data_IF_126936315248
#
_entry.id   IF_126936315248
#
_cell.length_a   1.000
_cell.length_b   1.000
_cell.length_c   1.000
_cell.angle_alpha   90.00
_cell.angle_beta   90.00
_cell.angle_gamma   90.00
#
_symmetry.space_group_name_H-M   'P 1'
#
loop_
_entity.id
_entity.type
_entity.pdbx_description
1 polymer ?
#
# COMPACT_ATOMS: atom_id res chain seq x y z
N UNK A 1 3.90 -6.03 19.96
CA UNK A 1 2.68 -6.46 20.45
C UNK A 1 1.62 -6.69 19.28
N UNK A 2 0.95 -7.12 18.92
CA UNK A 2 -0.33 -7.33 18.45
C UNK A 2 -1.16 -6.50 18.28
N UNK A 3 -1.64 -6.48 19.63
CA UNK A 3 -2.87 -6.41 20.20
C UNK A 3 -2.59 -5.65 21.78
N UNK A 4 -2.89 -4.16 21.85
CA UNK A 4 -2.45 -3.72 23.22
C UNK A 4 -3.55 -3.30 24.02
N UNK A 5 -4.91 -4.33 23.23
CA UNK A 5 -6.00 -4.24 24.29
C UNK A 5 -6.44 -3.22 24.62
N UNK A 6 -6.25 -1.95 23.96
CA UNK A 6 -6.95 -0.64 24.81
C UNK A 6 -7.91 -0.48 23.46
N UNK A 7 -9.12 0.13 24.21
CA UNK A 7 -9.89 1.00 23.15
C UNK A 7 -9.44 2.12 22.70
N UNK A 8 -8.95 2.59 21.15
CA UNK A 8 -8.81 3.51 20.66
C UNK A 8 -9.95 3.99 19.74
N UNK A 9 -9.97 5.09 19.50
CA UNK A 9 -10.26 6.18 18.74
C UNK A 9 -9.90 6.17 17.37
N UNK A 10 -10.34 6.60 16.37
CA UNK A 10 -9.46 7.42 14.68
C UNK A 10 -8.15 8.12 15.03
N UNK A 11 -8.49 9.10 15.71
CA UNK A 11 -7.34 9.58 15.93
C UNK A 11 -6.20 9.32 16.91
N UNK A 12 -6.31 8.24 17.66
CA UNK A 12 -5.41 7.07 18.35
C UNK A 12 -4.75 6.61 17.72
N UNK A 13 -5.75 5.51 16.65
CA UNK A 13 -5.49 4.57 15.66
C UNK A 13 -4.27 5.48 14.47
N UNK A 14 -4.40 6.38 14.22
CA UNK A 14 -3.78 7.06 13.44
C UNK A 14 -2.51 7.26 14.07
N UNK A 15 -2.56 7.87 15.25
CA UNK A 15 -0.98 8.33 15.97
C UNK A 15 -0.57 7.78 16.23
N UNK A 16 -0.58 6.48 17.10
CA UNK A 16 -0.15 5.62 17.85
C UNK A 16 -0.60 4.16 17.65
N UNK A 17 -0.93 3.61 16.28
CA UNK A 17 -1.29 2.81 15.91
C UNK A 17 -0.45 1.27 17.01
N UNK A 18 -1.15 0.07 17.49
CA UNK A 18 -0.65 -1.16 16.98
C UNK A 18 -0.73 -2.34 15.94
N UNK A 19 -0.09 -3.61 15.83
CA UNK A 19 -0.68 -4.16 14.49
C UNK A 19 -2.30 -4.42 14.36
N UNK A 20 -2.91 -4.27 15.25
CA UNK A 20 -4.35 -4.67 14.92
C UNK A 20 -4.91 -3.63 13.99
N UNK A 21 -4.78 -2.29 14.93
CA UNK A 21 -5.08 -1.37 14.72
C UNK A 21 -4.33 -0.93 12.60
N UNK A 22 -3.33 -1.23 12.68
CA UNK A 22 -3.10 -1.26 11.45
C UNK A 22 -3.75 -1.86 10.50
N UNK A 23 -3.68 -3.10 10.77
CA UNK A 23 -4.31 -4.46 9.72
C UNK A 23 -6.08 -3.75 10.09
N UNK A 24 -6.75 -3.37 10.77
CA UNK A 24 -8.15 -3.50 10.99
C UNK A 24 -9.13 -3.35 10.06
N UNK A 25 -8.88 -2.51 9.11
CA UNK A 25 -9.65 -1.86 8.30
C UNK A 25 -8.85 -2.26 6.49
N UNK A 26 -10.08 -3.55 6.29
CA UNK A 26 -10.08 -4.18 5.14
C UNK A 26 -10.06 -3.04 3.81
N UNK A 27 -8.47 -3.48 3.08
CA UNK A 27 -8.77 -3.02 1.83
C UNK A 27 -9.31 -3.58 0.38
N UNK A 28 -10.08 -3.21 0.12
CA UNK A 28 -11.34 -3.68 -0.99
C UNK A 28 -10.12 -3.84 -1.97
N UNK A 29 -10.22 -4.93 -2.50
CA UNK A 29 -9.55 -5.66 -3.71
C UNK A 29 -10.32 -5.45 -5.23
N UNK A 30 -11.85 -5.06 -4.88
CA UNK A 30 -12.54 -4.92 -5.96
C UNK A 30 -12.33 -3.84 -6.60
N UNK A 31 -12.64 -3.20 -7.81
CA UNK A 31 -12.86 -1.96 -7.93
C UNK A 31 -14.04 -0.91 -7.39
N UNK A 32 -13.92 0.25 -6.65
CA UNK A 32 -14.29 1.02 -5.62
C UNK A 32 -15.16 2.04 -7.02
N UNK A 33 -16.67 1.74 -7.16
CA UNK A 33 -17.38 2.74 -7.88
C UNK A 33 -17.75 4.42 -7.09
N UNK A 34 -17.17 4.36 -5.50
CA UNK A 34 -17.24 5.38 -4.92
C UNK A 34 -16.05 5.84 -3.92
N UNK A 35 -15.44 6.67 -4.06
CA UNK A 35 -14.82 6.90 -2.86
C UNK A 35 -15.03 6.37 -1.18
N UNK A 36 -14.29 6.04 -0.83
CA UNK A 36 -14.54 5.52 0.40
C UNK A 36 -14.78 6.76 1.67
N UNK A 37 -15.71 5.84 2.98
CA UNK A 37 -16.06 6.89 3.74
C UNK A 37 -14.92 7.42 4.45
N UNK A 38 -14.68 8.72 4.79
CA UNK A 38 -13.66 9.89 5.39
C UNK A 38 -13.42 8.96 6.33
N UNK A 39 -11.89 8.92 6.91
CA UNK A 39 -11.56 8.27 7.76
C UNK A 39 -11.24 6.66 7.72
N UNK A 40 -11.75 6.03 6.23
CA UNK A 40 -11.75 4.82 6.33
C UNK A 40 -10.59 4.58 5.28
N UNK A 41 -9.50 4.48 6.09
CA UNK A 41 -8.43 4.89 4.75
C UNK A 41 -7.38 3.51 5.48
N UNK A 42 -7.87 2.20 4.41
CA UNK A 42 -6.88 1.21 4.80
C UNK A 42 -5.49 1.19 4.40
N UNK A 43 -4.32 0.39 5.64
CA UNK A 43 -2.91 0.78 5.25
C UNK A 43 -2.68 1.95 5.66
N UNK A 44 -2.52 2.87 5.57
CA UNK A 44 -2.82 4.29 6.06
C UNK A 44 -1.96 4.61 7.58
N UNK A 45 -2.57 3.81 8.32
CA UNK A 45 -1.71 3.15 9.02
C UNK A 45 -0.22 2.44 9.49
N UNK A 46 0.58 3.47 9.76
CA UNK A 46 2.10 2.35 10.04
C UNK A 46 2.51 2.31 11.48
N UNK A 47 3.28 1.02 11.36
CA UNK A 47 3.99 0.41 12.45
C UNK A 47 5.24 0.87 11.89
N UNK A 48 5.96 2.14 12.42
CA UNK A 48 7.33 2.09 12.40
C UNK A 48 8.40 1.37 12.83
N UNK A 49 8.09 1.02 13.79
CA UNK A 49 9.21 -0.34 14.51
C UNK A 49 9.09 -1.13 13.32
N UNK A 50 8.19 -1.75 12.52
CA UNK A 50 7.96 -2.65 12.11
C UNK A 50 8.59 -2.48 10.50
N UNK A 51 8.12 -1.19 10.12
CA UNK A 51 9.19 -0.63 8.88
C UNK A 51 10.35 -0.06 8.92
N UNK A 52 10.63 0.31 10.03
CA UNK A 52 12.07 0.14 10.29
C UNK A 52 12.99 -1.05 10.45
N UNK A 53 12.56 -2.17 10.64
CA UNK A 53 13.27 -3.08 10.67
C UNK A 53 13.13 -3.71 9.11
N UNK A 54 12.64 -3.39 8.81
CA UNK A 54 12.17 -4.39 6.95
C UNK A 54 13.34 -3.44 6.33
N UNK A 55 13.04 -2.10 6.32
CA UNK A 55 13.26 -1.12 5.23
C UNK A 55 14.68 0.12 5.63
N UNK A 56 15.00 -0.14 7.25
CA UNK A 56 15.93 0.67 7.61
C UNK A 56 15.60 1.87 8.54
N UNK A 57 16.08 1.67 9.45
CA UNK A 57 15.95 2.50 11.20
C UNK A 57 16.28 4.03 10.97
N UNK A 58 17.24 4.56 9.56
CA UNK A 58 17.38 5.98 9.70
C UNK A 58 17.86 6.40 8.35
N UNK A 59 17.92 7.62 7.39
CA UNK A 59 18.55 8.10 6.14
C UNK A 59 19.45 7.14 5.90
N UNK A 60 20.62 7.04 5.98
CA UNK A 60 21.66 6.55 6.06
C UNK A 60 21.23 5.07 5.87
N UNK A 61 20.93 4.54 6.72
CA UNK A 61 20.41 2.50 6.21
C UNK A 61 19.36 2.80 5.05
N UNK A 62 18.61 3.30 5.19
CA UNK A 62 17.37 3.65 3.75
C UNK A 62 18.20 3.22 2.40
N UNK A 63 18.69 4.62 2.41
CA UNK A 63 19.66 4.89 1.33
C UNK A 63 20.71 3.98 1.26
N UNK A 64 21.24 2.98 1.86
CA UNK A 64 21.76 1.85 1.10
C UNK A 64 21.13 0.44 0.66
N UNK A 65 19.63 0.63 0.93
CA UNK A 65 18.84 -0.56 0.70
C UNK A 65 17.96 0.02 -0.56
N UNK A 66 18.14 1.12 -1.01
CA UNK A 66 17.87 1.81 -2.46
C UNK A 66 18.88 0.91 -3.74
N UNK A 67 17.71 0.41 -4.72
CA UNK A 67 18.49 0.21 -5.87
C UNK A 67 17.41 1.11 -6.59
N UNK A 68 18.29 1.02 -8.04
CA UNK A 68 17.54 1.62 -9.50
C UNK A 68 16.72 0.97 -9.86
N UNK A 69 15.46 1.18 -10.11
CA UNK A 69 14.31 0.22 -10.78
C UNK A 69 14.19 1.50 -12.30
N UNK A 70 13.77 1.04 -13.68
CA UNK A 70 13.21 1.75 -14.41
C UNK A 70 11.95 1.59 -14.73
N UNK A 71 11.47 2.92 -15.04
CA UNK A 71 10.02 3.08 -15.41
C UNK A 71 9.80 3.27 -16.73
N UNK A 72 10.71 2.78 -17.64
CA UNK A 72 10.83 3.37 -18.96
C UNK A 72 11.67 4.18 -19.59
N UNK A 73 11.24 5.69 -19.02
CA UNK A 73 11.60 7.24 -19.71
C UNK A 73 13.09 7.56 -18.32
N UNK A 74 13.17 6.86 -17.13
CA UNK A 74 13.99 7.10 -16.76
C UNK A 74 14.24 5.92 -14.93
N UNK A 75 15.67 5.94 -14.27
CA UNK A 75 15.47 4.87 -13.23
C UNK A 75 15.16 6.38 -12.01
N UNK A 76 14.55 5.59 -11.23
CA UNK A 76 14.01 5.95 -9.91
C UNK A 76 14.62 5.19 -8.68
N UNK A 77 14.76 5.28 -7.42
CA UNK A 77 15.29 4.81 -6.52
C UNK A 77 14.01 4.31 -5.58
N UNK A 78 14.28 2.96 -5.18
CA UNK A 78 13.26 2.01 -4.55
C UNK A 78 13.98 0.69 -3.72
N UNK A 79 13.13 0.43 -2.22
CA UNK A 79 13.80 -0.26 -1.32
C UNK A 79 14.03 -1.40 -2.07
N UNK A 80 15.29 -2.14 -1.77
CA UNK A 80 15.09 -3.84 -2.03
C UNK A 80 14.66 -4.53 -1.17
N UNK A 81 14.60 -4.11 -0.07
CA UNK A 81 14.31 -5.58 1.31
C UNK A 81 12.87 -5.49 0.72
N UNK A 82 12.33 -6.57 1.38
CA UNK A 82 11.04 -7.49 1.15
C UNK A 82 10.69 -7.37 -0.21
N UNK A 83 11.53 -7.55 -1.10
CA UNK A 83 11.16 -7.62 -2.65
C UNK A 83 10.62 -6.57 -3.41
N UNK A 84 10.54 -4.86 -2.65
CA UNK A 84 9.45 -3.60 -2.80
C UNK A 84 10.44 -3.44 -4.61
N UNK A 85 11.35 -3.33 -4.28
CA UNK A 85 12.50 -2.83 -5.83
C UNK A 85 11.63 -3.82 -7.36
N UNK A 86 11.85 -5.33 -6.73
CA UNK A 86 11.38 -6.36 -8.07
C UNK A 86 9.73 -6.02 -8.01
N UNK A 87 9.08 -5.81 -7.29
CA UNK A 87 7.46 -5.88 -6.79
C UNK A 87 7.45 -4.24 -8.13
N UNK A 88 8.10 -3.38 -7.48
CA UNK A 88 7.82 -1.89 -8.57
C UNK A 88 8.52 -2.43 -10.19
N UNK A 89 9.32 -3.07 -10.43
CA UNK A 89 10.29 -3.75 -11.40
C UNK A 89 8.48 -4.66 -12.05
N UNK A 90 8.13 -5.18 -11.65
CA UNK A 90 7.12 -6.50 -12.06
C UNK A 90 5.76 -5.64 -12.82
N UNK A 91 5.76 -4.87 -11.61
CA UNK A 91 4.87 -3.27 -12.18
C UNK A 91 4.85 -2.70 -13.39
N UNK A 92 6.38 -2.32 -13.48
CA UNK A 92 6.57 -1.89 -14.57
C UNK A 92 6.65 -2.45 -16.34
N UNK A 93 6.80 -3.76 -15.75
CA UNK A 93 6.49 -4.79 -17.30
C UNK A 93 5.28 -5.06 -17.68
N UNK A 94 4.45 -5.16 -16.89
CA UNK A 94 2.87 -4.70 -17.39
C UNK A 94 2.25 -3.21 -17.70
N UNK A 95 3.17 -2.14 -16.73
CA UNK A 95 2.16 -1.27 -16.93
C UNK A 95 2.85 -0.54 -18.33
N UNK A 96 4.05 -0.36 -18.83
CA UNK A 96 4.54 0.16 -19.79
C UNK A 96 4.06 -0.60 -21.19
N UNK A 97 4.25 -1.51 -21.63
CA UNK A 97 3.09 -2.19 -22.76
C UNK A 97 1.78 -1.48 -23.08
N UNK A 98 1.06 -1.42 -21.32
CA UNK A 98 -0.44 -0.96 -22.03
C UNK A 98 -0.37 0.55 -22.13
N UNK A 99 0.69 1.24 -21.60
CA UNK A 99 0.48 2.46 -21.30
C UNK A 99 1.17 3.10 -22.86
N UNK A 100 1.69 2.11 -23.40
CA UNK A 100 2.23 2.31 -25.31
C UNK A 100 1.29 2.19 -26.42
N UNK A 101 -0.20 1.46 -25.60
CA UNK A 101 -1.59 1.08 -26.72
C UNK A 101 -2.24 2.27 -26.14
N UNK A 102 -2.70 2.56 -24.92
CA UNK A 102 -3.66 3.31 -24.66
C UNK A 102 -2.73 4.73 -23.53
N UNK A 103 -3.81 6.12 -24.03
CA UNK A 103 -3.11 7.55 -23.94
C UNK A 103 -3.53 7.33 -22.62
N UNK A 104 -4.84 6.89 -22.07
CA UNK A 104 -5.30 7.26 -20.74
C UNK A 104 -4.44 6.77 -20.13
N UNK A 105 -4.36 5.77 -19.85
CA UNK A 105 -3.39 4.71 -19.00
C UNK A 105 -1.88 5.35 -19.21
N UNK A 106 -1.12 5.83 -20.16
CA UNK A 106 0.31 6.72 -20.23
C UNK A 106 -0.09 8.10 -19.70
N UNK A 107 -1.15 8.64 -19.74
CA UNK A 107 -1.44 10.05 -19.24
C UNK A 107 -2.13 10.05 -17.85
N UNK A 108 -2.31 9.07 -17.29
CA UNK A 108 -2.39 9.11 -15.43
C UNK A 108 -1.10 8.52 -15.30
N UNK A 109 -0.35 7.41 -15.61
CA UNK A 109 0.87 6.65 -14.89
C UNK A 109 2.14 7.88 -15.68
N UNK A 110 2.27 8.98 -16.71
CA UNK A 110 3.53 9.70 -16.85
C UNK A 110 3.12 10.92 -17.40
N UNK A 111 4.41 12.09 -16.54
CA UNK A 111 5.42 11.67 -15.89
C UNK A 111 5.21 11.12 -14.52
N UNK A 112 5.63 10.33 -14.08
CA UNK A 112 5.42 9.83 -12.34
C UNK A 112 6.14 10.87 -11.87
N UNK A 113 5.84 11.55 -10.54
CA UNK A 113 6.26 12.29 -9.50
C UNK A 113 6.97 11.92 -8.56
N UNK A 114 7.65 10.14 -8.76
CA UNK A 114 8.58 10.16 -8.31
C UNK A 114 8.27 9.05 -6.81
N UNK A 115 9.65 8.89 -6.28
CA UNK A 115 9.30 7.74 -5.03
C UNK A 115 10.48 7.93 -3.81
N UNK A 116 12.08 7.90 -4.19
CA UNK A 116 12.22 7.95 -2.84
C UNK A 116 12.41 9.32 -2.52
N UNK A 117 11.62 10.13 -1.19
CA UNK A 117 11.97 11.25 -0.85
C UNK A 117 12.23 11.51 0.68
N UNK A 118 13.24 11.60 1.36
CA UNK A 118 13.32 11.55 2.98
C UNK A 118 12.52 12.36 3.59
N UNK A 119 11.35 12.63 3.83
CA UNK A 119 10.48 13.30 4.45
C UNK A 119 9.33 12.75 5.42
N UNK A 120 8.76 13.87 6.09
CA UNK A 120 7.78 13.67 7.33
C UNK A 120 6.09 14.14 6.07
N UNK A 121 5.44 13.36 6.84
CA UNK A 121 4.16 13.63 6.30
C UNK A 121 3.81 14.81 7.20
N UNK A 122 3.15 16.04 6.10
CA UNK A 122 2.77 17.70 6.08
C UNK A 122 1.62 17.66 7.28
N UNK A 123 2.15 18.24 8.46
CA UNK A 123 1.39 18.50 9.89
C UNK A 123 1.71 17.43 10.66
N UNK A 124 3.13 16.31 10.72
CA UNK A 124 3.03 15.50 11.97
C UNK A 124 4.38 15.45 11.63
N UNK A 125 5.00 14.43 12.60
CA UNK A 125 6.66 14.09 13.24
C UNK A 125 6.73 12.60 12.73
N UNK A 126 5.91 12.21 11.62
CA UNK A 126 5.20 10.70 11.05
C UNK A 126 6.34 10.37 9.55
N UNK A 127 7.32 9.39 9.32
CA UNK A 127 7.75 9.76 8.20
C UNK A 127 7.08 9.20 6.90
N UNK A 128 6.69 9.78 5.58
CA UNK A 128 5.95 9.59 4.63
C UNK A 128 6.47 8.15 4.28
N UNK A 129 6.10 6.95 3.67
CA UNK A 129 6.56 6.10 3.46
C UNK A 129 7.36 6.15 1.82
N UNK A 130 7.29 7.06 1.10
CA UNK A 130 7.96 7.58 0.10
C UNK A 130 9.74 7.74 0.96
N UNK A 131 9.48 8.31 2.30
CA UNK A 131 11.07 7.85 2.94
C UNK A 131 11.69 6.78 2.70
N UNK A 132 11.02 5.55 3.41
CA UNK A 132 11.58 4.49 2.59
C UNK A 132 11.51 3.53 1.48
N UNK A 133 11.61 4.38 0.49
CA UNK A 133 11.63 3.93 -0.74
C UNK A 133 10.61 2.95 -1.52
N UNK A 134 9.48 3.32 -0.67
CA UNK A 134 8.64 1.97 -0.82
C UNK A 134 7.19 2.83 -1.39
N UNK A 135 7.26 3.69 -1.94
CA UNK A 135 5.95 4.48 -2.57
C UNK A 135 6.75 5.08 -4.28
N UNK A 136 5.23 5.23 -4.62
CA UNK A 136 5.29 5.93 -5.81
C UNK A 136 4.43 6.69 -6.42
N UNK A 137 4.55 8.32 -6.39
CA UNK A 137 3.59 9.01 -7.33
C UNK A 137 3.18 9.03 -9.10
N UNK A 138 2.40 8.25 -9.23
CA UNK A 138 2.34 8.41 -10.94
C UNK A 138 2.40 10.01 -11.49
N UNK A 139 1.92 10.28 -12.43
CA UNK A 139 1.26 11.69 -13.09
C UNK A 139 0.49 12.09 -12.16
N UNK A 140 0.52 13.65 -11.21
CA UNK A 140 -0.13 14.63 -10.73
C UNK A 140 -1.36 14.86 -11.31
N UNK A 141 -2.95 14.81 -10.79
CA UNK A 141 -3.29 15.78 -11.10
C UNK A 141 -3.92 16.80 -10.49
N UNK A 142 -4.66 18.10 -10.27
CA UNK A 142 -5.24 18.42 -9.45
C UNK A 142 -6.76 18.17 -8.81
N UNK A 143 -7.00 16.98 -9.17
CA UNK A 143 -8.11 16.59 -8.53
C UNK A 143 -7.71 15.11 -7.31
N UNK A 144 -6.08 14.62 -7.74
CA UNK A 144 -5.77 13.45 -6.78
C UNK A 144 -5.99 13.39 -5.62
N UNK A 145 -5.89 14.78 -5.10
CA UNK A 145 -5.41 14.80 -3.48
C UNK A 145 -6.38 15.51 -2.94
N UNK A 146 -6.80 14.96 -1.40
CA UNK A 146 -8.25 15.54 -0.92
C UNK A 146 -7.38 16.61 0.08
N UNK A 147 -6.35 17.05 0.30
CA UNK A 147 -6.41 18.55 1.01
C UNK A 147 -6.53 19.62 -0.09
N UNK A 148 -6.29 19.49 -1.70
CA UNK A 148 -6.67 20.67 -2.56
C UNK A 148 -7.52 20.17 -3.57
N UNK A 149 -8.71 19.33 -3.28
CA UNK A 149 -9.54 19.06 -3.99
C UNK A 149 -10.86 18.87 -3.10
N UNK A 150 -12.33 18.86 -3.64
CA UNK A 150 -13.27 18.67 -3.22
C UNK A 150 -13.36 17.10 -3.27
N UNK A 151 -14.67 16.11 -2.73
CA UNK A 151 -15.08 14.92 -2.76
C UNK A 151 -15.39 15.03 -4.37
N UNK A 152 -16.15 16.11 -4.29
CA UNK A 152 -17.15 15.41 -5.91
C UNK A 152 -15.98 15.81 -6.99
N UNK A 153 -15.09 16.35 -6.85
CA UNK A 153 -13.54 16.27 -7.43
C UNK A 153 -12.80 15.13 -7.45
N UNK A 154 -12.45 14.75 -6.67
CA UNK A 154 -11.80 13.32 -6.13
C UNK A 154 -13.29 12.68 -6.61
N UNK A 155 -14.37 12.20 -6.74
CA UNK A 155 -15.23 11.07 -7.43
C UNK A 155 -14.72 11.34 -8.86
N UNK A 156 -14.87 12.73 -9.75
CA UNK A 156 -14.92 12.61 -10.69
C UNK A 156 -13.65 12.02 -11.29
N UNK A 157 -12.52 12.57 -10.41
CA UNK A 157 -11.02 11.96 -11.14
C UNK A 157 -10.94 9.99 -10.44
N UNK A 158 -11.98 9.65 -9.64
CA UNK A 158 -12.04 8.47 -9.55
C UNK A 158 -12.36 7.77 -11.00
N UNK A 159 -13.56 7.99 -11.06
CA UNK A 159 -14.30 7.54 -12.51
C UNK A 159 -13.53 7.71 -13.54
N UNK A 160 -13.07 8.49 -13.75
CA UNK A 160 -12.01 8.84 -15.35
C UNK A 160 -10.87 8.30 -14.63
N UNK A 161 -9.92 7.59 -13.40
CA UNK A 161 -9.10 6.82 -13.19
C UNK A 161 -8.60 5.43 -13.99
N UNK A 162 -7.69 5.04 -14.77
CA UNK A 162 -7.57 3.81 -15.51
C UNK A 162 -7.10 2.67 -14.50
N UNK A 163 -8.45 2.16 -14.37
CA UNK A 163 -8.79 0.98 -13.06
C UNK A 163 -7.89 -0.16 -13.87
N UNK A 164 -7.30 -0.24 -14.98
CA UNK A 164 -6.13 -1.38 -15.12
C UNK A 164 -4.95 -0.77 -14.88
N UNK A 165 -4.26 0.29 -14.29
CA UNK A 165 -3.06 0.75 -12.99
C UNK A 165 -3.31 -0.42 -11.63
N UNK A 166 -4.71 0.17 -11.31
CA UNK A 166 -4.93 -0.17 -10.21
C UNK A 166 -4.78 -1.74 -10.17
N UNK A 167 -5.14 -2.12 -10.84
CA UNK A 167 -4.93 -3.99 -10.71
C UNK A 167 -3.88 -4.04 -11.13
N UNK A 168 -2.60 -3.93 -11.90
CA UNK A 168 -1.43 -4.02 -11.88
C UNK A 168 -0.74 -3.69 -10.30
N UNK A 169 -0.71 -2.56 -10.06
CA UNK A 169 -0.50 -2.14 -8.86
C UNK A 169 -0.58 -3.29 -7.41
N UNK A 170 -2.12 -3.32 -7.45
CA UNK A 170 -2.61 -4.81 -6.62
C UNK A 170 -1.91 -6.32 -6.80
N UNK A 171 -1.87 -6.58 -7.77
CA UNK A 171 -1.05 -8.12 -8.45
C UNK A 171 -0.48 -8.03 -7.95
N UNK A 172 0.79 -6.84 -7.54
CA UNK A 172 2.42 -6.71 -7.17
C UNK A 172 2.29 -6.15 -5.84
N UNK A 173 1.53 -6.53 -4.92
CA UNK A 173 1.25 -6.16 -3.43
C UNK A 173 1.48 -4.71 -2.81
N UNK A 174 1.09 -3.73 -3.99
CA UNK A 174 1.07 -2.57 -3.69
C UNK A 174 -0.79 -1.67 -3.17
N UNK A 175 -1.16 -1.25 -2.34
CA UNK A 175 -2.23 -0.49 -2.40
C UNK A 175 -2.20 0.95 -2.68
N UNK A 176 -3.21 1.03 -3.40
CA UNK A 176 -3.64 2.89 -3.96
C UNK A 176 -4.24 3.89 -2.85
N UNK A 177 -3.59 4.43 -2.79
CA UNK A 177 -4.14 5.87 -2.44
C UNK A 177 -5.73 6.54 -2.57
N UNK A 178 -6.15 6.06 -4.07
CA UNK A 178 -7.09 6.11 -4.41
C UNK A 178 -8.25 5.52 -3.61
N UNK A 179 -8.05 4.25 -2.90
CA UNK A 179 -9.17 3.74 -1.87
C UNK A 179 -8.70 4.07 -0.64
N UNK A 180 -8.64 5.39 -0.44
CA UNK A 180 -8.84 5.69 0.90
C UNK A 180 -9.82 6.65 1.09
N UNK A 181 -10.50 6.93 2.14
CA UNK A 181 -11.27 8.25 2.48
C UNK A 181 -10.77 9.30 2.00
N UNK A 182 -9.49 9.66 2.94
CA UNK A 182 -8.85 10.86 2.55
C UNK A 182 -8.15 10.48 1.15
N UNK A 183 -8.31 10.25 -0.02
CA UNK A 183 -8.01 10.03 -1.48
C UNK A 183 -6.60 10.71 -1.44
N UNK A 184 -5.76 9.80 -1.89
CA UNK A 184 -4.74 10.35 -2.78
C UNK A 184 -4.39 9.85 -3.92
N UNK A 185 -5.36 9.99 -4.91
CA UNK A 185 -5.23 8.94 -6.31
C UNK A 185 -4.35 8.76 -7.03
N UNK A 186 -2.97 9.97 -7.25
CA UNK A 186 -1.78 9.89 -7.84
C UNK A 186 -0.94 8.54 -6.64
N UNK A 187 -1.14 8.19 -5.84
CA UNK A 187 0.01 7.34 -4.76
C UNK A 187 -0.29 6.21 -4.75
N UNK A 188 0.59 5.36 -4.59
CA UNK A 188 0.56 4.00 -4.68
C UNK A 188 2.10 3.72 -3.45
N UNK A 189 1.86 2.41 -2.73
CA UNK A 189 2.84 2.11 -1.40
C UNK A 189 2.31 0.59 -1.66
N UNK A 190 4.07 -0.05 -1.49
CA UNK A 190 4.26 -1.28 -1.55
C UNK A 190 4.05 -1.79 -0.24
N UNK A 191 2.33 -2.47 0.28
CA UNK A 191 2.17 -3.28 1.38
C UNK A 191 1.22 -4.25 1.38
N UNK A 192 2.87 -5.22 1.09
CA UNK A 192 2.10 -6.60 0.79
C UNK A 192 1.11 -7.08 1.72
N UNK A 193 1.34 -6.82 3.38
CA UNK A 193 0.83 -7.74 4.32
C UNK A 193 -0.35 -6.82 4.06
N UNK A 194 -0.99 -5.92 3.83
CA UNK A 194 -2.20 -5.46 3.57
C UNK A 194 -2.98 -6.06 2.46
N UNK A 195 -2.18 -6.40 1.38
CA UNK A 195 -2.97 -7.16 -0.12
C UNK A 195 -3.06 -8.59 0.75
N UNK A 196 -2.40 -8.96 1.24
CA UNK A 196 -2.37 -10.35 1.84
C UNK A 196 -3.79 -10.59 2.82
N UNK A 197 -3.65 -9.62 3.56
CA UNK A 197 -4.82 -9.65 4.51
C UNK A 197 -6.29 -9.80 3.48
N UNK A 198 -6.37 -8.55 2.25
CA UNK A 198 -7.65 -8.49 1.84
C UNK A 198 -7.82 -9.80 0.72
N UNK A 199 -6.50 -10.45 0.53
CA UNK A 199 -6.74 -11.54 -0.22
C UNK A 199 -7.79 -12.75 0.42
N UNK A 200 -7.00 -12.99 1.33
CA UNK A 200 -7.05 -14.28 2.24
C UNK A 200 -7.70 -13.99 3.32
N UNK A 201 -7.72 -12.69 4.14
CA UNK A 201 -8.22 -12.88 5.43
C UNK A 201 -9.34 -11.44 5.92
N UNK A 202 -9.99 -11.07 4.38
CA UNK A 202 -11.06 -10.14 4.64
C UNK A 202 -12.06 -10.44 5.32
N UNK A 203 -12.49 -12.07 5.88
CA UNK A 203 -13.50 -12.31 6.83
C UNK A 203 -13.47 -12.34 7.81
N UNK A 204 -14.42 -12.79 8.41
CA UNK A 204 -13.74 -12.70 10.13
C UNK A 204 -13.63 -14.21 10.72
N UNK A 205 -13.04 -14.99 11.18
CA UNK A 205 -12.83 -17.06 11.56
C UNK A 205 -13.63 -17.39 11.76
N UNK A 206 -14.06 -17.91 10.87
CA UNK A 206 -15.68 -18.84 11.18
C UNK A 206 -15.16 -19.74 12.35
N UNK A 207 -16.08 -19.56 13.54
CA UNK A 207 -15.88 -19.65 15.17
C UNK A 207 -15.67 -21.33 15.13
N UNK A 208 -15.22 -22.28 15.52
CA UNK A 208 -14.70 -23.86 15.44
C UNK A 208 -13.76 -24.01 14.58
N UNK A 209 -13.24 -23.32 13.36
CA UNK A 209 -12.19 -23.53 12.41
C UNK A 209 -11.16 -22.91 12.29
N UNK A 210 -10.11 -23.54 11.85
CA UNK A 210 -8.48 -23.07 12.50
C UNK A 210 -8.54 -21.02 11.61
N UNK A 211 -7.91 -20.18 11.76
CA UNK A 211 -7.63 -19.19 11.97
C UNK A 211 -7.26 -18.89 10.27
N UNK A 212 -6.34 -19.97 9.97
CA UNK A 212 -6.07 -20.24 8.44
C UNK A 212 -6.84 -21.02 7.35
N UNK A 213 -8.30 -21.25 7.95
CA UNK A 213 -9.16 -21.56 6.80
C UNK A 213 -9.45 -21.41 5.70
N UNK A 214 -9.26 -21.60 4.52
CA UNK A 214 -9.71 -20.96 2.98
C UNK A 214 -8.56 -21.32 2.88
N UNK A 215 -7.01 -21.90 3.56
CA UNK A 215 -5.54 -21.32 2.25
C UNK A 215 -4.68 -23.11 2.39
N UNK A 216 -5.96 -24.63 2.59
CA UNK A 216 -5.38 -25.63 2.81
C UNK A 216 -4.84 -25.72 1.20
N UNK A 217 -5.74 -25.40 -0.16
CA UNK A 217 -5.29 -25.87 -1.27
C UNK A 217 -4.27 -24.63 -1.26
N UNK A 218 -3.60 -24.36 -0.58
CA UNK A 218 -2.47 -23.18 -1.17
C UNK A 218 -0.78 -23.39 -0.38
N UNK A 219 -0.03 -24.74 -0.84
CA UNK A 219 1.18 -25.19 -0.46
C UNK A 219 1.83 -24.31 0.30
N UNK A 220 2.32 -23.22 -0.46
CA UNK A 220 3.41 -21.48 -0.14
C UNK A 220 2.61 -21.17 1.13
N UNK A 221 1.20 -21.05 1.28
CA UNK A 221 1.08 -20.57 2.37
C UNK A 221 0.04 -21.72 3.59
N UNK A 222 0.20 -22.35 2.81
CA UNK A 222 0.53 -23.61 4.40
C UNK A 222 1.82 -23.77 5.25
N UNK A 223 2.77 -23.66 4.18
CA UNK A 223 3.87 -24.05 4.73
C UNK A 223 4.20 -22.73 5.77
N UNK A 224 3.70 -21.50 5.46
CA UNK A 224 3.61 -20.59 6.35
C UNK A 224 2.79 -20.73 8.01
N UNK A 225 2.16 -20.75 7.45
CA UNK A 225 1.12 -20.97 7.86
C UNK A 225 1.31 -22.18 9.64
N UNK A 226 1.88 -23.20 9.23
CA UNK A 226 3.01 -24.08 9.79
C UNK A 226 3.62 -24.03 10.57
N UNK A 227 4.90 -22.92 9.97
CA UNK A 227 5.89 -22.28 10.45
C UNK A 227 5.30 -21.75 11.54
N UNK A 228 4.20 -20.52 11.77
CA UNK A 228 3.72 -19.69 12.57
C UNK A 228 3.34 -20.46 13.75
N UNK A 229 2.32 -21.42 13.47
CA UNK A 229 1.85 -22.50 14.55
C UNK A 229 3.14 -23.22 15.28
N UNK A 230 4.07 -22.97 14.93
CA UNK A 230 4.84 -24.16 15.23
C UNK A 230 6.25 -22.71 16.30
N UNK A 231 5.65 -21.83 16.27
CA UNK A 231 6.30 -20.34 16.91
C UNK A 231 5.32 -20.34 18.08
N UNK A 232 4.05 -20.24 17.94
CA UNK A 232 3.33 -20.21 19.25
C UNK A 232 3.23 -20.53 20.40
N UNK A 233 3.97 -19.89 21.54
CA UNK A 233 4.01 -20.68 22.33
C UNK A 233 1.78 -21.34 22.84
N UNK A 234 1.72 -22.39 23.18
CA UNK A 234 0.95 -23.28 23.76
C UNK A 234 0.31 -22.35 25.02
#
# INVERSE_FOLDING_TARGET
IYDDFKEKNVWQKSGNPDIQDMLEQIYPLSEIKELLPEYYNPGCARIYPLFKEVYGTNKSQIEKNLVKVSIGYKFVEFNKNNHAAAALQAVMKELLPLARKDYKVYNAAFPSNGTYYYRLIGGTNRLSSHAFGIAIDLHSNKYDYWRWSSREQGQKRLDNYPQSIVRIFEKNGFIWGGKWGNFDIMHYEYRPEIIYKARYFAQKPVPGLPWYDGLQDNQEAMNIVWWIEQQLPF
#
